data_IF_214592088122
#
_entry.id   IF_214592088122
#
_cell.length_a   1.000
_cell.length_b   1.000
_cell.length_c   1.000
_cell.angle_alpha   90.00
_cell.angle_beta   90.00
_cell.angle_gamma   90.00
#
_symmetry.space_group_name_H-M   'P 1'
#
loop_
_entity.id
_entity.type
_entity.pdbx_description
1 polymer ?
#
# COMPACT_ATOMS: atom_id res chain seq x y z
N UNK A 1 15.65 -24.56 -2.24
CA UNK A 1 16.45 -23.61 -2.04
C UNK A 1 16.08 -22.43 -3.86
N UNK A 2 14.82 -21.28 -3.70
CA UNK A 2 14.49 -20.64 -4.69
C UNK A 2 15.56 -19.59 -4.51
N UNK A 3 16.27 -19.34 -5.76
CA UNK A 3 16.81 -18.21 -5.92
C UNK A 3 15.88 -17.38 -6.52
N UNK A 4 15.03 -16.87 -6.07
CA UNK A 4 13.93 -16.29 -7.07
C UNK A 4 14.85 -14.88 -7.48
N UNK A 5 14.55 -14.69 -8.78
CA UNK A 5 16.26 -14.04 -9.67
C UNK A 5 15.60 -12.64 -9.01
N UNK A 6 17.05 -12.22 -8.13
CA UNK A 6 16.67 -10.65 -7.87
C UNK A 6 16.67 -9.50 -8.90
N UNK A 7 16.44 -9.46 -10.08
CA UNK A 7 15.89 -9.09 -11.40
C UNK A 7 14.37 -9.27 -11.10
N UNK A 8 13.58 -9.69 -10.97
CA UNK A 8 12.02 -9.30 -10.60
C UNK A 8 11.29 -8.91 -9.37
N UNK A 9 12.50 -8.69 -7.98
CA UNK A 9 12.20 -7.94 -7.03
C UNK A 9 12.58 -6.57 -7.27
N UNK A 10 13.96 -6.32 -7.99
CA UNK A 10 13.82 -5.28 -7.80
C UNK A 10 12.97 -3.92 -8.70
N UNK A 11 11.82 -4.57 -9.80
CA UNK A 11 10.77 -3.19 -10.10
C UNK A 11 10.27 -3.26 -9.05
N UNK A 12 9.50 -3.80 -8.15
CA UNK A 12 8.33 -3.90 -6.47
C UNK A 12 9.04 -2.77 -6.08
N UNK A 13 10.62 -3.28 -5.74
CA UNK A 13 11.17 -2.16 -4.64
C UNK A 13 11.12 -1.06 -4.98
N UNK A 14 11.94 -0.51 -6.31
CA UNK A 14 12.30 0.64 -6.77
C UNK A 14 10.91 1.25 -7.00
N UNK A 15 9.51 1.06 -7.45
CA UNK A 15 8.36 1.57 -7.18
C UNK A 15 7.93 1.43 -5.80
N UNK A 16 8.32 0.66 -4.97
CA UNK A 16 8.03 1.10 -3.44
C UNK A 16 8.32 2.49 -2.82
N UNK A 17 9.47 3.23 -3.63
CA UNK A 17 10.25 3.71 -3.22
C UNK A 17 9.35 5.15 -3.36
N UNK A 18 8.39 5.18 -4.17
CA UNK A 18 7.40 6.31 -4.44
C UNK A 18 6.15 6.47 -2.93
N UNK A 19 5.66 5.49 -2.88
CA UNK A 19 4.75 5.57 -1.61
C UNK A 19 5.67 5.76 -0.44
N UNK A 20 6.15 5.59 -0.59
CA UNK A 20 7.32 5.94 1.22
C UNK A 20 7.72 7.37 1.09
N UNK A 21 8.38 7.57 0.21
CA UNK A 21 9.08 9.15 -0.04
C UNK A 21 7.71 10.10 0.04
N UNK A 22 6.58 9.58 -0.63
CA UNK A 22 5.02 10.25 -0.21
C UNK A 22 4.84 10.51 1.01
N UNK A 23 4.60 9.13 1.36
CA UNK A 23 3.98 9.49 2.88
C UNK A 23 5.06 10.23 4.06
N UNK A 24 6.43 9.90 3.51
CA UNK A 24 7.48 10.60 4.47
C UNK A 24 7.73 11.93 4.02
N UNK A 25 7.13 12.61 3.07
CA UNK A 25 6.89 13.98 2.92
C UNK A 25 5.56 14.60 3.59
N UNK A 26 4.57 13.71 3.46
CA UNK A 26 3.24 14.03 3.71
C UNK A 26 3.33 14.26 5.11
N UNK A 27 4.07 13.14 6.22
CA UNK A 27 4.03 13.18 7.40
C UNK A 27 5.08 14.73 7.80
N UNK A 28 5.83 14.60 7.14
CA UNK A 28 7.12 16.51 7.88
C UNK A 28 6.24 17.10 7.34
N UNK A 29 5.44 17.77 6.41
CA UNK A 29 4.49 18.80 5.77
C UNK A 29 3.44 18.39 7.14
N UNK A 30 3.17 17.76 7.64
CA UNK A 30 1.80 17.79 8.32
C UNK A 30 2.58 18.17 9.96
N UNK A 31 4.04 17.70 10.30
CA UNK A 31 4.62 18.15 11.74
C UNK A 31 4.52 19.81 11.20
N UNK A 32 5.05 20.27 10.30
CA UNK A 32 5.30 21.95 10.40
C UNK A 32 4.15 22.63 10.14
N UNK A 33 3.03 22.01 9.87
CA UNK A 33 1.45 22.72 9.75
C UNK A 33 0.73 22.35 10.94
N UNK A 34 1.27 22.25 12.16
CA UNK A 34 0.45 21.61 12.92
C UNK A 34 -0.25 22.24 14.08
N UNK A 35 -0.15 23.58 13.64
CA UNK A 35 -1.19 24.56 14.22
C UNK A 35 -2.81 25.08 13.54
N UNK A 36 -2.78 24.82 12.44
CA UNK A 36 -3.64 25.11 11.41
C UNK A 36 -4.65 24.11 10.88
N UNK A 37 -4.88 23.35 11.88
CA UNK A 37 -6.22 22.18 11.47
C UNK A 37 -6.40 21.76 12.48
N UNK A 38 -7.76 21.83 12.58
CA UNK A 38 -8.71 21.20 13.86
C UNK A 38 -8.12 19.29 13.99
N UNK A 39 -7.96 19.62 15.61
CA UNK A 39 -7.39 18.10 16.03
C UNK A 39 -8.30 17.10 15.71
N UNK A 40 -9.68 16.91 14.82
CA UNK A 40 -10.14 15.94 14.06
C UNK A 40 -9.86 15.54 13.31
N UNK A 41 -9.56 16.01 11.84
CA UNK A 41 -9.22 16.24 10.62
C UNK A 41 -7.32 15.82 11.35
N UNK A 42 -6.85 16.18 11.76
CA UNK A 42 -5.53 15.69 11.90
C UNK A 42 -5.28 14.31 12.52
N UNK A 43 -6.44 13.83 13.27
CA UNK A 43 -6.61 12.51 13.50
C UNK A 43 -7.28 11.71 12.21
N UNK A 44 -8.10 12.01 11.65
CA UNK A 44 -8.00 11.24 10.67
C UNK A 44 -7.17 11.37 9.24
N UNK A 45 -6.23 12.15 9.39
CA UNK A 45 -5.30 12.50 8.16
C UNK A 45 -3.86 11.47 8.72
N UNK A 46 -4.05 11.20 9.93
CA UNK A 46 -2.84 10.59 10.61
C UNK A 46 -3.30 8.89 10.37
N UNK A 47 -4.88 8.72 10.84
CA UNK A 47 -5.13 7.56 9.74
C UNK A 47 -5.06 7.05 8.72
N UNK A 48 -5.24 7.93 7.70
CA UNK A 48 -4.75 7.67 6.46
C UNK A 48 -3.71 7.63 6.21
N UNK A 49 -2.46 8.04 7.13
CA UNK A 49 -0.81 7.52 7.10
C UNK A 49 -0.89 6.16 7.58
N UNK A 50 -1.05 5.98 8.42
CA UNK A 50 -1.21 4.88 9.23
C UNK A 50 -2.21 3.30 8.25
N UNK A 51 -2.95 3.81 7.53
CA UNK A 51 -3.50 3.37 6.24
C UNK A 51 -2.64 2.76 5.16
N UNK A 52 -2.37 4.13 4.20
CA UNK A 52 -1.05 4.08 3.62
C UNK A 52 -0.22 2.64 3.97
N UNK A 53 0.64 2.95 5.21
CA UNK A 53 1.89 2.31 5.52
C UNK A 53 1.61 0.96 5.54
N UNK A 54 0.30 0.26 6.16
CA UNK A 54 -0.04 -0.98 5.91
C UNK A 54 -0.23 -1.54 4.69
N UNK A 55 -1.21 -0.61 3.91
CA UNK A 55 -1.46 -0.90 2.34
C UNK A 55 0.12 -1.49 1.77
N UNK A 56 0.66 -0.52 2.31
CA UNK A 56 2.24 -0.64 0.97
C UNK A 56 2.83 -2.05 1.85
N UNK A 57 2.86 -2.22 3.35
CA UNK A 57 3.18 -3.06 3.79
C UNK A 57 2.64 -4.70 2.99
N UNK A 58 1.42 -4.52 3.18
CA UNK A 58 0.51 -6.19 2.78
C UNK A 58 0.57 -5.91 1.37
N UNK A 59 0.85 -4.87 -0.21
CA UNK A 59 1.07 -5.03 -1.27
C UNK A 59 2.77 -5.56 -1.25
N UNK A 60 3.86 -4.93 -0.52
CA UNK A 60 5.30 -5.72 -0.92
C UNK A 60 4.99 -7.04 0.08
N UNK A 61 4.08 -7.35 0.72
CA UNK A 61 4.13 -9.02 1.23
C UNK A 61 3.78 -10.00 -0.17
N UNK A 62 2.49 -9.17 -0.90
CA UNK A 62 2.12 -9.80 -2.11
C UNK A 62 3.29 -10.28 -3.36
N UNK A 63 4.51 -9.14 -3.32
CA UNK A 63 5.45 -9.40 -3.92
C UNK A 63 6.55 -10.22 -3.52
N UNK A 64 6.74 -10.34 -2.43
CA UNK A 64 8.29 -11.15 -1.37
C UNK A 64 7.84 -12.82 -1.66
N UNK A 65 6.63 -12.87 -1.03
CA UNK A 65 5.94 -14.63 -0.86
C UNK A 65 5.01 -14.62 -1.86
N UNK A 66 5.17 -15.01 -3.11
CA UNK A 66 3.69 -15.79 -4.14
C UNK A 66 3.31 -16.74 -3.51
N UNK A 67 3.69 -17.04 -2.50
CA UNK A 67 2.88 -18.61 -1.51
C UNK A 67 3.30 -19.52 -1.46
N UNK A 68 3.80 -20.11 -0.84
CA UNK A 68 3.16 -21.86 -0.56
C UNK A 68 1.90 -21.92 -1.05
N UNK A 69 1.47 -22.80 -1.65
CA UNK A 69 0.27 -23.23 -2.03
C UNK A 69 -0.52 -23.71 -1.08
N UNK A 70 -1.54 -23.29 -0.77
CA UNK A 70 -1.99 -24.31 0.38
C UNK A 70 -3.46 -25.11 -0.77
N UNK A 71 -3.33 -26.95 -0.05
CA UNK A 71 -4.39 -27.74 -1.06
C UNK A 71 -5.42 -27.35 -0.64
N UNK A 72 -6.43 -26.93 -1.79
CA UNK A 72 -7.79 -26.92 -1.39
C UNK A 72 -8.72 -28.50 -0.81
N UNK A 73 -9.68 -28.58 -0.20
CA UNK A 73 -9.98 -30.05 0.08
C UNK A 73 -10.22 -30.53 -0.80
N UNK A 74 -10.85 -29.76 -2.06
CA UNK A 74 -10.91 -30.29 -3.68
C UNK A 74 -9.39 -31.38 -4.30
N UNK A 75 -8.76 -31.32 -3.60
CA UNK A 75 -7.51 -31.55 -4.34
C UNK A 75 -6.67 -30.14 -5.38
N UNK A 76 -7.41 -29.08 -5.92
CA UNK A 76 -6.63 -27.81 -5.87
C UNK A 76 -5.86 -26.97 -5.25
N UNK A 77 -5.07 -26.45 -5.93
CA UNK A 77 -3.87 -25.40 -5.24
C UNK A 77 -5.03 -23.97 -5.35
N UNK A 78 -5.20 -23.05 -4.19
CA UNK A 78 -5.78 -22.14 -3.93
C UNK A 78 -4.81 -20.79 -3.25
N UNK A 79 -4.66 -19.55 -3.90
CA UNK A 79 -3.90 -18.61 -3.40
C UNK A 79 -4.53 -17.77 -2.54
N UNK A 80 -5.44 -18.41 -1.42
CA UNK A 80 -6.68 -17.61 -1.13
C UNK A 80 -6.10 -16.18 -0.26
N UNK A 81 -4.92 -16.88 0.32
CA UNK A 81 -4.00 -15.20 1.28
C UNK A 81 -3.72 -14.44 0.30
N UNK A 82 -3.51 -14.23 -1.09
CA UNK A 82 -3.17 -13.46 -2.14
C UNK A 82 -4.43 -13.07 -2.65
N UNK A 83 -5.27 -13.55 -2.89
CA UNK A 83 -7.06 -12.91 -2.58
C UNK A 83 -7.08 -11.97 -1.62
N UNK A 84 -7.02 -12.80 -0.37
CA UNK A 84 -7.48 -11.67 0.84
C UNK A 84 -6.53 -10.48 0.80
N UNK A 85 -5.06 -10.87 0.90
CA UNK A 85 -3.83 -9.80 1.01
C UNK A 85 -4.42 -8.79 0.01
N UNK A 86 -4.62 -9.42 -1.10
CA UNK A 86 -4.76 -7.85 -2.15
C UNK A 86 -6.36 -7.14 -2.20
N UNK A 87 -7.22 -7.91 -1.93
CA UNK A 87 -8.35 -7.24 -1.17
C UNK A 87 -8.32 -6.46 -0.40
N UNK A 88 -7.22 -6.60 0.52
CA UNK A 88 -7.02 -5.22 1.95
C UNK A 88 -6.25 -4.73 1.32
N UNK A 89 -5.00 -4.81 0.73
CA UNK A 89 -4.28 -3.74 0.02
C UNK A 89 -4.84 -2.79 -0.90
N UNK A 90 -6.08 -3.05 -1.63
CA UNK A 90 -7.16 -2.43 -2.45
C UNK A 90 -7.87 -1.57 -1.39
N UNK A 91 -7.97 -2.48 -0.14
CA UNK A 91 -9.50 -1.23 0.50
C UNK A 91 -8.60 -0.37 1.13
N UNK A 92 -7.40 -0.91 2.00
CA UNK A 92 -7.12 0.51 2.92
C UNK A 92 -6.27 1.30 1.88
N UNK A 93 -5.65 0.85 1.06
CA UNK A 93 -5.44 2.69 -0.03
C UNK A 93 -6.50 3.01 -0.22
N UNK A 94 -8.08 2.69 -1.31
CA UNK A 94 -9.02 3.22 -0.47
C UNK A 94 -9.56 4.30 0.17
N UNK A 95 -9.20 3.56 1.01
CA UNK A 95 -9.12 3.92 2.95
C UNK A 95 -8.30 5.54 2.83
N UNK A 96 -7.14 4.96 2.69
CA UNK A 96 -6.40 6.41 2.44
C UNK A 96 -6.38 7.24 1.77
N UNK A 97 -6.90 7.06 0.45
CA UNK A 97 -7.45 7.98 -0.38
C UNK A 97 -8.61 9.11 0.18
N UNK A 98 -9.54 8.26 0.86
CA UNK A 98 -11.10 8.76 1.94
C UNK A 98 -10.17 9.75 2.44
N UNK A 99 -9.69 8.87 3.15
CA UNK A 99 -8.71 9.95 4.39
C UNK A 99 -7.72 10.94 4.20
N UNK A 100 -7.02 10.81 3.40
CA UNK A 100 -6.54 11.80 2.51
C UNK A 100 -7.24 13.37 1.98
N UNK A 101 -8.12 13.38 1.77
CA UNK A 101 -9.14 14.13 1.67
C UNK A 101 -9.41 15.19 3.03
N UNK A 102 -9.22 14.43 3.83
CA UNK A 102 -9.06 15.59 5.40
C UNK A 102 -7.84 16.79 5.79
N UNK A 103 -6.94 16.40 4.60
CA UNK A 103 -6.22 17.20 4.74
C UNK A 103 -5.89 17.94 3.86
N UNK A 104 -4.96 19.29 3.74
CA UNK A 104 -5.01 20.58 3.50
C UNK A 104 -3.74 20.52 2.57
N UNK A 105 -3.09 21.21 1.45
CA UNK A 105 -2.44 21.72 0.99
C UNK A 105 -1.76 20.27 0.04
N UNK A 106 -0.30 21.07 0.28
CA UNK A 106 0.76 19.80 -0.20
C UNK A 106 0.28 18.10 0.34
N UNK A 107 0.57 18.18 2.00
CA UNK A 107 0.68 16.88 2.43
C UNK A 107 -0.98 16.12 1.89
N UNK A 108 -1.85 16.43 1.45
CA UNK A 108 -3.09 15.82 0.72
C UNK A 108 -2.81 15.23 -0.35
N UNK A 109 -2.57 15.78 -1.35
CA UNK A 109 -1.93 15.78 -2.62
C UNK A 109 -0.59 14.66 -2.54
N UNK A 110 0.17 14.73 -1.56
CA UNK A 110 1.25 13.66 -1.54
C UNK A 110 0.43 12.61 -0.85
N UNK A 111 -0.46 12.29 -0.14
CA UNK A 111 -0.64 11.35 0.05
C UNK A 111 -1.46 10.60 -0.87
N UNK A 112 -2.86 11.38 -1.37
CA UNK A 112 -3.30 10.46 -2.79
C UNK A 112 -2.34 9.93 -3.66
N UNK A 113 -1.11 10.86 -3.76
CA UNK A 113 -0.51 9.95 -5.04
C UNK A 113 0.40 8.41 -4.13
N UNK A 114 0.40 8.77 -2.62
CA UNK A 114 1.29 7.69 -2.56
C UNK A 114 0.04 6.36 -2.77
N UNK A 115 -1.22 6.78 -1.97
CA UNK A 115 -2.56 5.48 -1.90
C UNK A 115 -2.53 5.08 -3.26
N UNK A 116 -2.83 6.27 -4.56
CA UNK A 116 -3.06 5.68 -6.37
C UNK A 116 -1.78 4.83 -6.51
N UNK A 117 -0.51 5.32 -6.12
CA UNK A 117 0.74 4.24 -6.46
C UNK A 117 1.06 2.74 -5.84
N UNK A 118 0.06 2.77 -4.67
CA UNK A 118 0.24 1.84 -3.51
C UNK A 118 -1.03 0.84 -4.30
N UNK A 119 -1.88 1.05 -4.76
CA UNK A 119 -2.92 0.70 -6.07
C UNK A 119 -2.42 -0.04 -6.69
N UNK A 120 -1.81 0.93 -8.04
CA UNK A 120 -1.41 0.67 -9.14
C UNK A 120 -0.40 -0.29 -8.95
N UNK A 121 1.12 -0.69 -7.51
CA UNK A 121 1.29 -1.81 -7.11
C UNK A 121 0.93 -2.78 -6.81
N UNK A 122 -0.32 -2.79 -5.80
CA UNK A 122 -1.15 -3.92 -5.80
C UNK A 122 -1.83 -4.95 -6.78
N UNK A 123 -1.83 -3.73 -7.71
CA UNK A 123 -2.70 -4.23 -9.24
C UNK A 123 -1.95 -5.10 -10.01
N UNK A 124 -0.15 -4.84 -9.85
CA UNK A 124 0.91 -5.30 -10.58
C UNK A 124 1.27 -6.90 -10.42
N UNK A 125 0.67 -6.77 -8.71
CA UNK A 125 1.16 -8.02 -8.19
C UNK A 125 0.46 -9.29 -8.72
N UNK A 126 -1.07 -9.03 -8.91
CA UNK A 126 -2.14 -9.52 -9.00
C UNK A 126 -1.86 -9.71 -10.58
N UNK A 127 -1.27 -8.71 -11.53
CA UNK A 127 -1.23 -9.00 -12.67
C UNK A 127 0.24 -10.18 -13.13
N UNK A 128 1.35 -10.44 -12.12
CA UNK A 128 2.38 -11.02 -12.12
C UNK A 128 2.18 -12.35 -11.42
N UNK A 129 0.67 -12.73 -10.82
CA UNK A 129 0.64 -14.37 -10.20
C UNK A 129 -0.34 -14.69 -11.33
N UNK A 130 -0.55 -13.89 -12.11
CA UNK A 130 -1.44 -14.64 -13.35
C UNK A 130 -2.98 -14.68 -13.07
N UNK A 131 -3.96 -14.11 -12.18
CA UNK A 131 -4.79 -13.90 -11.54
C UNK A 131 -5.36 -13.11 -12.57
#
# INVERSE_FOLDING_TARGET
>A
MLILPMQLLVPPFLLALIPVTSITLAWRYQSGQASLLPNTRRALFRLGIAASILSLLVTMSCWVDPYPLRQTLDGGYSIAWLDDAWMVAFATSLLGVALALFGKGRPRALLILSNIASLLLAFGSLLQNGV
#
